data_IF_892348565502
#
_entry.id   IF_892348565502
#
_cell.length_a   1.000
_cell.length_b   1.000
_cell.length_c   1.000
_cell.angle_alpha   90.00
_cell.angle_beta   90.00
_cell.angle_gamma   90.00
#
_symmetry.space_group_name_H-M   'P 1'
#
loop_
_entity.id
_entity.type
_entity.pdbx_description
1 polymer ?
#
# COMPACT_ATOMS: atom_id res chain seq x y z
N UNK A 1 -3.06 -13.53 -2.89
CA UNK A 1 -2.65 -13.31 -1.33
C UNK A 1 -1.58 -13.79 -1.05
N UNK A 2 -0.52 -12.85 -0.61
CA UNK A 2 0.73 -13.35 0.13
C UNK A 2 0.80 -13.30 1.44
N UNK A 3 0.85 -14.45 2.38
CA UNK A 3 0.82 -14.55 3.36
C UNK A 3 2.37 -14.98 4.16
N UNK A 4 3.31 -14.17 4.64
CA UNK A 4 4.49 -15.16 4.77
C UNK A 4 3.82 -16.38 5.80
N UNK A 5 4.67 -16.98 5.96
CA UNK A 5 4.49 -18.76 6.65
C UNK A 5 3.67 -18.65 8.00
N UNK A 6 4.19 -17.50 8.71
CA UNK A 6 4.27 -17.34 10.16
C UNK A 6 3.11 -16.88 10.53
N UNK A 7 2.43 -16.01 9.52
CA UNK A 7 1.86 -14.94 9.82
C UNK A 7 0.22 -15.54 10.29
N UNK A 8 -0.68 -14.62 11.13
CA UNK A 8 -2.16 -15.58 11.44
C UNK A 8 -2.99 -14.50 11.10
N UNK A 9 -2.98 -13.76 9.66
CA UNK A 9 -3.90 -13.10 9.49
C UNK A 9 -3.58 -12.89 7.67
N UNK A 10 -4.63 -12.72 6.35
CA UNK A 10 -3.74 -12.06 5.21
C UNK A 10 -3.20 -10.73 5.47
N UNK A 11 -1.95 -10.49 4.59
CA UNK A 11 -1.74 -9.85 4.20
C UNK A 11 -2.58 -8.62 2.72
N UNK A 12 -3.40 -8.27 3.06
CA UNK A 12 -3.75 -7.47 1.94
C UNK A 12 -3.52 -5.81 1.58
N UNK A 13 -2.43 -5.86 1.32
CA UNK A 13 -2.08 -4.02 0.45
C UNK A 13 -2.58 -3.66 -0.22
N UNK A 14 -3.46 -4.38 -1.59
CA UNK A 14 -4.17 -4.14 -2.87
C UNK A 14 -5.04 -3.64 -2.07
N UNK A 15 -5.75 -4.18 -0.98
CA UNK A 15 -7.06 -3.59 -0.37
C UNK A 15 -6.70 -2.30 -0.31
N UNK A 16 -5.95 -1.46 0.60
CA UNK A 16 -5.73 -0.19 0.67
C UNK A 16 -5.91 0.94 -0.69
N UNK A 17 -5.18 0.51 -1.54
CA UNK A 17 -5.18 0.75 -2.79
C UNK A 17 -6.22 0.89 -4.00
N UNK A 18 -6.66 -0.06 -3.51
CA UNK A 18 -8.47 -0.01 -3.70
C UNK A 18 -9.43 0.70 -3.46
N UNK A 19 -9.07 1.34 -2.22
CA UNK A 19 -10.19 2.03 -1.50
C UNK A 19 -9.76 3.42 -1.56
N UNK A 20 -8.49 3.72 -1.72
CA UNK A 20 -8.35 5.30 -1.98
C UNK A 20 -8.75 5.68 -3.24
N UNK A 21 -8.82 4.33 -4.31
CA UNK A 21 -8.95 4.84 -5.80
C UNK A 21 -10.50 4.78 -5.64
N UNK A 22 -11.29 3.67 -4.70
CA UNK A 22 -12.24 4.20 -4.80
C UNK A 22 -12.92 5.76 -4.27
N UNK A 23 -12.12 5.85 -3.27
CA UNK A 23 -12.88 7.49 -2.64
C UNK A 23 -12.27 8.26 -3.60
N UNK A 24 -11.33 8.27 -4.32
CA UNK A 24 -10.47 9.55 -5.44
C UNK A 24 -11.91 9.32 -6.71
N UNK A 25 -12.81 8.35 -6.78
CA UNK A 25 -13.76 8.14 -7.73
C UNK A 25 -14.89 8.51 -7.60
N UNK A 26 -15.16 8.77 -6.18
CA UNK A 26 -16.70 8.75 -6.05
C UNK A 26 -16.97 9.70 -5.07
N UNK A 27 -15.73 10.67 -4.50
CA UNK A 27 -16.10 11.37 -3.68
C UNK A 27 -15.03 12.88 -4.08
N UNK A 28 -15.02 12.54 -5.31
CA UNK A 28 -13.77 14.08 -5.34
C UNK A 28 -12.93 14.56 -5.19
N UNK A 29 -11.95 13.29 -4.82
CA UNK A 29 -10.75 13.12 -4.42
C UNK A 29 -10.31 14.52 -3.18
N UNK A 30 -11.06 13.81 -2.06
CA UNK A 30 -10.90 14.85 -1.10
C UNK A 30 -9.25 14.50 -0.72
N UNK A 31 -8.84 15.74 0.64
CA UNK A 31 -7.97 14.62 1.38
C UNK A 31 -7.60 13.79 2.44
N UNK A 32 -6.98 13.08 2.21
CA UNK A 32 -7.23 12.00 3.23
C UNK A 32 -5.78 11.30 3.96
N UNK A 33 -6.52 11.08 5.32
CA UNK A 33 -5.39 10.84 6.31
C UNK A 33 -5.98 9.53 6.82
N UNK A 34 -4.74 8.61 7.03
CA UNK A 34 -5.18 7.37 7.04
C UNK A 34 -4.65 6.85 8.28
N UNK A 35 -5.70 6.75 9.91
CA UNK A 35 -5.60 7.00 11.27
C UNK A 35 -5.06 5.83 12.12
N UNK A 36 -5.46 4.78 11.28
CA UNK A 36 -4.94 3.44 11.42
C UNK A 36 -4.76 2.49 10.41
N UNK A 37 -3.32 1.81 10.66
CA UNK A 37 -3.53 0.76 9.83
C UNK A 37 -2.13 -0.21 10.84
N UNK A 38 -2.27 -1.69 10.88
CA UNK A 38 -1.25 -2.62 11.89
C UNK A 38 -1.91 -3.82 11.79
N UNK A 39 -0.96 -4.44 11.97
CA UNK A 39 -0.98 -6.01 12.08
C UNK A 39 -0.46 -6.60 13.27
N UNK A 40 -1.32 -7.65 13.74
CA UNK A 40 -1.26 -8.38 14.88
C UNK A 40 -0.33 -9.50 15.14
N UNK A 41 0.61 -9.71 16.23
CA UNK A 41 1.55 -10.39 16.06
C UNK A 41 0.77 -12.02 16.81
N UNK A 42 1.00 -12.80 16.51
CA UNK A 42 0.49 -13.41 17.33
C UNK A 42 1.82 -14.40 18.34
N UNK A 43 1.98 -13.86 19.56
CA UNK A 43 3.35 -14.19 20.34
C UNK A 43 2.44 -15.98 20.97
N UNK A 44 3.60 -16.68 20.97
CA UNK A 44 3.85 -17.84 22.31
C UNK A 44 4.68 -17.81 23.21
N UNK A 45 4.07 -18.99 24.11
CA UNK A 45 5.14 -18.77 25.49
C UNK A 45 6.81 -18.86 24.65
N UNK A 46 6.99 -19.12 23.96
CA UNK A 46 8.93 -19.09 23.43
C UNK A 46 9.01 -17.52 22.92
N UNK A 47 7.96 -16.60 22.86
CA UNK A 47 8.56 -15.07 22.28
C UNK A 47 8.32 -14.83 23.58
N UNK A 48 9.30 -14.54 24.27
CA UNK A 48 10.55 -13.58 25.27
C UNK A 48 11.18 -12.77 24.75
N UNK A 49 11.61 -12.08 25.91
CA UNK A 49 12.74 -10.95 25.11
C UNK A 49 14.04 -11.34 24.96
N UNK A 50 14.82 -11.80 24.00
CA UNK A 50 14.89 -10.13 23.02
C UNK A 50 14.07 -11.30 21.81
N UNK A 51 13.18 -11.93 21.42
CA UNK A 51 12.81 -12.78 20.57
C UNK A 51 11.35 -12.40 20.19
N UNK A 52 10.68 -11.69 21.05
CA UNK A 52 9.65 -10.94 21.39
C UNK A 52 9.87 -10.14 20.06
N UNK A 53 10.99 -9.34 20.17
CA UNK A 53 10.89 -8.05 19.39
C UNK A 53 11.45 -8.80 17.59
N UNK A 54 11.40 -9.57 17.34
CA UNK A 54 11.93 -9.92 15.98
C UNK A 54 10.52 -10.35 14.93
N UNK A 55 9.49 -8.72 14.68
CA UNK A 55 8.42 -8.78 14.46
C UNK A 55 8.85 -9.20 12.98
N UNK A 56 8.79 -10.07 12.38
CA UNK A 56 9.08 -10.35 10.79
C UNK A 56 7.76 -10.15 9.87
N UNK A 57 6.74 -10.49 10.45
CA UNK A 57 5.40 -10.53 9.84
C UNK A 57 4.94 -8.88 9.81
N UNK A 58 4.84 -8.11 10.80
CA UNK A 58 4.23 -6.88 10.92
C UNK A 58 4.99 -5.54 10.52
N UNK A 59 6.49 -6.41 10.28
CA UNK A 59 7.57 -5.64 9.39
C UNK A 59 7.39 -6.00 7.66
N UNK A 60 6.89 -7.13 7.98
CA UNK A 60 6.59 -7.12 5.93
C UNK A 60 5.18 -6.57 5.98
N UNK A 61 4.43 -6.59 6.46
CA UNK A 61 2.53 -6.23 6.57
C UNK A 61 2.95 -4.71 6.09
N UNK A 62 3.57 -4.19 7.00
CA UNK A 62 3.71 -2.21 6.93
C UNK A 62 4.85 -1.99 5.87
N UNK A 63 5.67 -2.63 5.26
CA UNK A 63 6.34 -2.36 3.99
C UNK A 63 5.30 -2.63 2.80
N UNK A 64 4.34 -3.44 2.50
CA UNK A 64 3.74 -4.23 1.57
C UNK A 64 2.74 -2.80 1.98
N UNK A 65 1.92 -2.19 2.96
CA UNK A 65 0.54 -1.53 2.20
C UNK A 65 1.58 0.03 2.52
N UNK A 66 2.69 0.70 2.67
CA UNK A 66 3.74 1.64 2.62
C UNK A 66 4.01 1.84 0.83
N UNK A 67 4.16 0.11 0.33
CA UNK A 67 4.92 0.33 -1.30
C UNK A 67 3.15 0.54 -1.99
N UNK A 68 2.21 -0.11 -1.13
CA UNK A 68 0.58 0.13 -1.80
C UNK A 68 -0.10 1.34 -2.18
N UNK A 69 0.08 2.12 -0.66
CA UNK A 69 -0.15 3.51 -0.30
C UNK A 69 1.04 4.54 -1.39
N UNK A 70 2.42 4.27 -1.79
CA UNK A 70 3.18 4.85 -2.66
C UNK A 70 2.65 4.69 -3.84
N UNK A 71 1.97 3.25 -4.46
CA UNK A 71 1.66 3.42 -5.46
C UNK A 71 0.15 4.18 -5.51
N UNK A 72 -0.31 4.41 -4.60
CA UNK A 72 -1.80 5.12 -5.05
C UNK A 72 -1.81 6.22 -5.25
N UNK A 73 -1.08 7.06 -4.25
CA UNK A 73 -0.42 8.56 -4.80
C UNK A 73 0.38 8.61 -5.97
N UNK A 74 1.16 7.80 -6.44
CA UNK A 74 2.18 7.87 -7.63
C UNK A 74 1.53 6.97 -8.93
N UNK A 75 -0.04 6.89 -8.91
CA UNK A 75 -0.81 6.19 -9.83
C UNK A 75 -1.26 7.80 -10.75
N UNK A 76 -0.33 7.22 -12.36
CA UNK A 76 -0.24 8.44 -12.73
C UNK A 76 -1.41 8.63 -13.25
N UNK A 77 -2.08 9.83 -12.96
CA UNK A 77 -3.67 10.06 -12.96
C UNK A 77 -3.84 10.12 -14.86
N UNK A 78 -5.06 9.68 -15.66
CA UNK A 78 -4.72 9.50 -16.55
C UNK A 78 -4.83 10.70 -17.73
N UNK A 79 -4.25 11.45 -16.70
CA UNK A 79 -4.17 13.31 -17.44
C UNK A 79 -2.92 13.31 -17.68
N UNK A 80 -1.97 12.43 -17.43
CA UNK A 80 -0.42 12.54 -17.42
C UNK A 80 -0.34 11.17 -18.68
N UNK A 81 -0.96 10.68 -18.93
CA UNK A 81 -0.55 10.33 -20.54
C UNK A 81 -1.25 11.20 -21.48
N UNK A 82 -1.82 12.28 -21.07
CA UNK A 82 -2.24 12.99 -22.34
C UNK A 82 -0.93 14.26 -22.62
N UNK A 83 -0.10 14.62 -21.36
CA UNK A 83 0.79 15.18 -21.11
C UNK A 83 2.29 14.30 -22.21
N UNK A 84 2.06 12.98 -21.67
CA UNK A 84 3.24 12.25 -22.76
C UNK A 84 2.66 12.29 -24.32
N UNK A 85 1.89 12.12 -24.59
CA UNK A 85 1.10 12.11 -25.71
C UNK A 85 1.09 13.32 -26.66
N UNK A 86 1.05 14.50 -26.38
CA UNK A 86 1.69 15.57 -26.53
C UNK A 86 3.12 15.99 -26.66
N UNK A 87 3.95 15.20 -26.23
CA UNK A 87 5.66 15.39 -25.93
C UNK A 87 6.43 14.80 -27.52
N UNK A 88 5.63 13.46 -27.53
CA UNK A 88 5.97 13.17 -28.83
C UNK A 88 5.34 13.22 -30.25
N UNK A 89 4.48 14.23 -30.65
CA UNK A 89 4.20 14.91 -31.33
C UNK A 89 4.79 16.44 -31.91
N UNK A 90 5.28 16.70 -30.89
CA UNK A 90 6.12 18.49 -31.35
C UNK A 90 7.61 18.17 -31.48
N UNK A 91 7.83 17.20 -30.98
CA UNK A 91 9.50 16.54 -31.85
C UNK A 91 9.35 15.94 -33.32
N UNK A 92 8.44 16.16 -34.10
CA UNK A 92 8.09 15.81 -35.31
C UNK A 92 7.78 16.91 -36.38
N UNK A 93 7.79 18.33 -35.79
CA UNK A 93 7.87 19.14 -36.65
C UNK A 93 8.90 20.19 -36.81
#
# INVERSE_FOLDING_TARGET
>A
MLQPATAKYPVCADGLRKVLKYIKENYNDPEIIVTGNGYKEKLEEKDVLPHALSDSNRKYYHMRHLMALHGAVWLKSEESKSCCRLKSEESKS
#
